data_IF_352884841093
#
_entry.id   IF_352884841093
#
_cell.length_a   1.000
_cell.length_b   1.000
_cell.length_c   1.000
_cell.angle_alpha   90.00
_cell.angle_beta   90.00
_cell.angle_gamma   90.00
#
_symmetry.space_group_name_H-M   'P 1'
#
loop_
_entity.id
_entity.type
_entity.pdbx_description
1 polymer ?
#
# COMPACT_ATOMS: atom_id res chain seq x y z
N UNK A 1 9.82 -1.52 -10.42
CA UNK A 1 10.88 -2.43 -9.20
C UNK A 1 10.06 -2.83 -7.87
N UNK A 2 10.08 -1.99 -7.02
CA UNK A 2 9.37 -2.22 -5.75
C UNK A 2 8.18 -2.48 -5.40
N UNK A 3 7.22 -1.84 -6.04
CA UNK A 3 6.21 -1.66 -5.71
C UNK A 3 4.96 -2.51 -7.10
N UNK A 4 5.73 -2.83 -8.64
CA UNK A 4 5.44 -4.07 -9.28
C UNK A 4 5.26 -5.09 -8.55
N UNK A 5 6.95 -5.95 -7.77
CA UNK A 5 6.81 -6.46 -6.62
C UNK A 5 5.76 -6.60 -5.44
N UNK A 6 5.33 -5.34 -4.81
CA UNK A 6 4.15 -5.40 -4.12
C UNK A 6 2.82 -5.52 -4.62
N UNK A 7 3.13 -5.33 -6.04
CA UNK A 7 1.52 -5.96 -6.36
C UNK A 7 1.41 -7.07 -6.52
N UNK A 8 2.51 -7.85 -6.83
CA UNK A 8 2.72 -9.63 -6.80
C UNK A 8 2.64 -10.08 -5.54
N UNK A 9 3.48 -9.60 -4.94
CA UNK A 9 3.28 -9.81 -3.91
C UNK A 9 2.08 -10.28 -2.54
N UNK A 10 1.67 -9.24 -2.75
CA UNK A 10 0.20 -8.67 -1.51
C UNK A 10 -0.69 -9.97 -1.43
N UNK A 11 -1.34 -10.29 -3.22
CA UNK A 11 -2.48 -11.15 -3.38
C UNK A 11 -1.66 -12.51 -3.03
N UNK A 12 -0.30 -13.20 -3.71
CA UNK A 12 0.41 -14.27 -3.57
C UNK A 12 0.44 -14.92 -2.16
N UNK A 13 0.28 -13.45 -1.11
CA UNK A 13 1.14 -14.27 0.54
C UNK A 13 -0.40 -13.94 1.56
N UNK A 14 -1.17 -13.01 0.62
CA UNK A 14 -2.37 -13.02 2.04
C UNK A 14 -3.49 -13.52 1.07
N UNK A 15 -3.93 -13.40 -0.42
CA UNK A 15 -5.60 -14.17 -0.63
C UNK A 15 -6.55 -13.25 -0.35
N UNK A 16 -6.82 -12.22 0.68
CA UNK A 16 -7.79 -12.01 0.83
C UNK A 16 -8.00 -10.55 0.27
N UNK A 17 -7.11 -10.22 -0.98
CA UNK A 17 -7.49 -8.78 -1.79
C UNK A 17 -6.65 -8.58 -2.49
N UNK A 18 -6.61 -7.13 -3.55
CA UNK A 18 -5.66 -6.72 -4.25
C UNK A 18 -4.94 -5.54 -4.14
N UNK A 19 -3.54 -5.60 -4.33
CA UNK A 19 -2.71 -4.23 -4.19
C UNK A 19 -3.04 -4.21 -6.16
N UNK A 20 -3.28 -2.61 -5.98
CA UNK A 20 -2.99 -1.89 -6.96
C UNK A 20 -2.16 -0.76 -6.98
N UNK A 21 -1.26 -0.51 -8.05
CA UNK A 21 -0.15 0.63 -8.34
C UNK A 21 -0.68 1.51 -9.33
N UNK A 22 -0.98 2.76 -8.72
CA UNK A 22 -0.74 4.15 -9.94
C UNK A 22 0.62 4.69 -9.78
N UNK A 23 1.08 4.61 -10.67
CA UNK A 23 2.08 5.19 -10.76
C UNK A 23 2.36 6.38 -11.10
N UNK A 24 2.54 8.06 -11.35
CA UNK A 24 2.59 8.59 -12.02
C UNK A 24 3.83 9.54 -11.92
N UNK A 25 4.43 10.53 -12.71
CA UNK A 25 5.71 10.80 -12.85
C UNK A 25 6.53 11.81 -12.10
N UNK A 26 5.97 11.66 -10.65
CA UNK A 26 6.29 12.38 -10.02
C UNK A 26 5.99 11.88 -8.34
N UNK A 27 5.22 10.83 -8.78
CA UNK A 27 5.55 10.23 -7.14
C UNK A 27 4.01 8.78 -7.61
N UNK A 28 3.08 8.23 -7.04
CA UNK A 28 1.97 7.35 -7.19
C UNK A 28 0.71 7.48 -5.92
N UNK A 29 0.00 6.62 -6.36
CA UNK A 29 -0.93 6.16 -5.45
C UNK A 29 -0.35 4.41 -5.02
N UNK A 30 -0.85 4.16 -4.09
CA UNK A 30 -0.69 2.73 -3.53
C UNK A 30 -2.19 2.37 -3.28
N UNK A 31 -3.15 1.57 -3.81
CA UNK A 31 -4.13 1.41 -3.32
C UNK A 31 -4.63 -0.15 -2.86
N UNK A 32 -4.89 -0.47 -1.79
CA UNK A 32 -5.32 -2.18 -1.40
C UNK A 32 -6.51 -1.70 -1.19
N UNK A 33 -7.39 -3.42 -1.90
CA UNK A 33 -8.57 -3.41 -1.69
C UNK A 33 -9.29 -5.05 -1.05
N UNK A 34 -9.19 -4.90 0.13
CA UNK A 34 -9.33 -6.07 0.96
C UNK A 34 -10.86 -6.77 0.42
N UNK A 35 -11.25 -8.50 0.46
CA UNK A 35 -12.50 -8.44 0.33
C UNK A 35 -13.18 -8.54 1.73
N UNK A 36 -12.72 -8.68 2.28
CA UNK A 36 -13.01 -8.50 3.99
C UNK A 36 -12.42 -7.71 5.21
N UNK A 37 -12.47 -7.01 6.00
CA UNK A 37 -12.20 -6.28 6.76
C UNK A 37 -10.53 -6.51 7.53
N UNK A 38 -9.66 -6.46 6.77
CA UNK A 38 -7.73 -6.49 7.84
C UNK A 38 -8.02 -6.66 9.09
N UNK A 39 -7.76 -7.50 9.42
CA UNK A 39 -6.62 -7.32 11.16
C UNK A 39 -6.13 -6.44 10.84
N UNK A 40 -6.18 -5.65 12.28
CA UNK A 40 -5.33 -4.39 12.38
C UNK A 40 -3.48 -4.34 12.10
N UNK A 41 -3.51 -5.60 12.88
CA UNK A 41 -1.57 -5.87 12.50
C UNK A 41 -1.14 -6.18 10.98
N UNK A 42 -1.95 -6.72 10.08
CA UNK A 42 -1.62 -7.08 8.59
C UNK A 42 -1.50 -5.33 8.24
N UNK A 43 -2.48 -4.89 8.47
CA UNK A 43 -2.62 -3.59 8.13
C UNK A 43 -1.32 -2.87 8.22
N UNK A 44 -1.26 -2.68 9.33
CA UNK A 44 0.04 -2.10 9.96
C UNK A 44 1.12 -2.24 9.07
N UNK A 45 1.50 -4.06 9.65
CA UNK A 45 3.03 -4.62 8.43
C UNK A 45 2.39 -4.17 7.34
N UNK A 46 1.88 -4.02 6.54
CA UNK A 46 1.45 -3.78 4.94
C UNK A 46 2.12 -2.21 4.64
N UNK A 47 1.37 -1.52 5.64
CA UNK A 47 1.79 -0.32 5.74
C UNK A 47 3.19 0.56 5.50
N UNK A 48 3.84 -0.99 7.11
CA UNK A 48 5.37 -0.36 7.42
C UNK A 48 6.02 -0.80 6.21
N UNK A 49 5.83 -1.99 5.94
CA UNK A 49 6.45 -2.29 4.57
C UNK A 49 6.37 -1.33 3.42
N UNK A 50 5.69 -0.90 2.90
CA UNK A 50 5.36 -0.18 1.91
C UNK A 50 5.99 1.22 1.85
N UNK A 51 5.37 1.89 3.22
CA UNK A 51 6.18 3.30 3.58
C UNK A 51 8.15 2.78 3.67
N UNK A 52 8.44 2.09 4.49
CA UNK A 52 10.14 2.04 4.35
C UNK A 52 10.47 1.41 3.38
N UNK A 53 9.92 0.72 2.25
CA UNK A 53 10.30 0.31 1.07
C UNK A 53 10.16 1.47 0.01
N UNK A 54 9.45 2.13 -0.16
CA UNK A 54 9.28 3.78 -0.85
C UNK A 54 10.45 4.43 -0.32
N UNK A 55 10.66 4.76 0.97
CA UNK A 55 11.72 5.57 1.79
C UNK A 55 12.84 4.93 1.34
N UNK A 56 13.39 3.93 1.24
CA UNK A 56 14.33 3.17 0.44
C UNK A 56 14.43 3.34 -0.46
N UNK A 57 13.74 3.57 -1.34
CA UNK A 57 13.49 3.67 -3.10
C UNK A 57 13.72 5.45 -3.37
N UNK A 58 13.80 5.99 -2.48
CA UNK A 58 14.17 7.79 -2.12
C UNK A 58 12.85 8.44 -2.16
N UNK A 59 11.53 8.20 -2.43
CA UNK A 59 10.42 8.72 -2.06
C UNK A 59 10.56 9.24 -0.24
N UNK A 60 10.16 11.18 -0.68
CA UNK A 60 10.76 11.60 0.70
C UNK A 60 9.13 11.91 1.42
N UNK A 61 7.77 11.93 1.02
CA UNK A 61 6.51 12.24 1.38
C UNK A 61 6.09 10.91 1.00
N UNK A 62 5.92 10.30 1.81
CA UNK A 62 4.95 9.13 2.09
C UNK A 62 3.43 9.07 2.98
N UNK A 63 2.16 9.51 2.39
CA UNK A 63 1.41 9.79 3.55
C UNK A 63 -0.01 8.34 3.26
N UNK A 64 0.03 7.78 4.57
CA UNK A 64 -0.98 6.85 4.28
C UNK A 64 -2.31 7.74 4.79
N UNK A 65 -3.56 7.18 3.81
CA UNK A 65 -4.68 7.64 3.60
C UNK A 65 -5.59 6.32 4.54
N UNK A 66 -5.78 6.23 5.72
CA UNK A 66 -6.30 5.20 6.22
C UNK A 66 -7.89 5.79 6.25
N UNK A 67 -8.73 4.80 5.00
CA UNK A 67 -10.33 4.83 5.66
C UNK A 67 -10.49 3.90 6.70
N UNK A 68 -11.33 4.24 7.71
CA UNK A 68 -12.09 3.40 8.89
C UNK A 68 -12.14 1.65 8.58
N UNK A 69 -10.67 1.35 9.48
CA UNK A 69 -10.81 -0.47 9.33
C UNK A 69 -11.79 -0.94 10.12
N UNK A 70 -12.77 -0.39 10.29
CA UNK A 70 -14.33 -1.11 10.64
C UNK A 70 -14.78 -1.77 9.79
N UNK A 71 -15.20 -0.49 8.78
CA UNK A 71 -16.05 -0.16 7.81
C UNK A 71 -15.26 -0.33 6.53
N UNK A 72 -14.57 0.18 5.95
CA UNK A 72 -13.97 0.16 4.46
C UNK A 72 -12.29 -0.58 4.49
N UNK A 73 -13.07 -1.55 3.56
CA UNK A 73 -11.70 -2.64 2.53
C UNK A 73 -10.96 -1.56 1.76
N UNK A 74 -10.95 0.04 1.71
CA UNK A 74 -9.67 0.42 1.12
C UNK A 74 -8.93 0.92 2.16
N UNK A 75 -6.96 0.48 1.69
CA UNK A 75 -6.50 1.22 2.44
C UNK A 75 -5.32 2.17 1.50
N UNK A 76 -5.16 3.18 1.62
CA UNK A 76 -4.16 4.00 0.12
C UNK A 76 -3.39 4.64 1.20
N UNK A 77 -1.94 4.52 0.19
CA UNK A 77 -1.08 5.06 -0.03
C UNK A 77 -0.31 5.91 -0.89
N UNK A 78 -0.39 7.18 -0.70
CA UNK A 78 0.23 8.21 -1.52
C UNK A 78 1.87 9.02 -1.20
N UNK A 79 2.04 8.54 -2.29
CA UNK A 79 3.81 9.18 -2.62
C UNK A 79 4.46 10.16 -3.73
N UNK A 80 5.32 10.85 -2.93
CA UNK A 80 6.00 11.70 -4.15
C UNK A 80 7.48 11.32 -4.26
N UNK A 81 8.07 11.52 -5.83
CA UNK A 81 9.48 11.00 -5.89
C UNK A 81 9.85 12.33 -5.66
N UNK A 82 11.04 12.72 -4.95
CA UNK A 82 11.73 14.40 -5.69
C UNK A 82 12.11 14.03 -7.13
#
# INVERSE_FOLDING_TARGET
GFLEHGERLYPALWHIGRCEVAAEKKGGTVKITTQEPLHSGYRQFWRAFLVSGLEICGAKKVKAIEADPSTDPVYSLSFNWQ
#
